data_IF_685325630877
#
_entry.id   IF_685325630877
#
_cell.length_a   1.000
_cell.length_b   1.000
_cell.length_c   1.000
_cell.angle_alpha   90.00
_cell.angle_beta   90.00
_cell.angle_gamma   90.00
#
_symmetry.space_group_name_H-M   'P 1'
#
loop_
_entity.id
_entity.type
_entity.pdbx_description
1 polymer ?
#
# COMPACT_ATOMS: atom_id res chain seq x y z
N UNK A 1 28.06 -23.48 -4.25
CA UNK A 1 26.49 -23.53 -3.96
C UNK A 1 26.19 -24.81 -4.33
N UNK A 2 25.56 -25.39 -3.89
CA UNK A 2 24.72 -26.24 -4.12
C UNK A 2 23.80 -25.99 -5.37
N UNK A 3 23.07 -26.96 -6.54
CA UNK A 3 22.34 -26.29 -6.79
C UNK A 3 20.66 -25.98 -6.42
N UNK A 4 20.92 -26.38 -5.63
CA UNK A 4 19.40 -26.54 -5.16
C UNK A 4 19.60 -25.30 -4.51
N UNK A 5 20.16 -24.45 -3.34
CA UNK A 5 20.45 -23.62 -2.89
C UNK A 5 20.81 -22.27 -3.82
N UNK A 6 21.23 -22.66 -4.87
CA UNK A 6 20.76 -21.60 -5.87
C UNK A 6 19.40 -21.47 -6.47
N UNK A 7 18.60 -22.35 -6.87
CA UNK A 7 17.63 -22.34 -7.52
C UNK A 7 16.48 -21.65 -6.22
N UNK A 8 16.34 -22.12 -5.24
CA UNK A 8 15.84 -21.37 -3.82
C UNK A 8 16.31 -20.09 -4.04
N UNK A 9 17.54 -19.55 -3.91
CA UNK A 9 17.69 -17.89 -4.01
C UNK A 9 16.88 -17.11 -5.10
N UNK A 10 17.22 -17.91 -6.49
CA UNK A 10 16.43 -17.45 -7.76
C UNK A 10 15.06 -17.21 -6.83
N UNK A 11 14.38 -18.15 -6.12
CA UNK A 11 12.78 -18.41 -5.77
C UNK A 11 12.41 -17.38 -5.06
N UNK A 12 13.40 -16.98 -3.97
CA UNK A 12 13.29 -16.20 -2.88
C UNK A 12 13.17 -14.46 -3.67
N UNK A 13 14.12 -14.37 -4.62
CA UNK A 13 13.93 -12.84 -5.50
C UNK A 13 13.10 -13.23 -6.09
N UNK A 14 12.61 -14.15 -6.81
CA UNK A 14 10.83 -13.81 -7.55
C UNK A 14 10.01 -13.41 -6.50
N UNK A 15 9.97 -14.02 -5.24
CA UNK A 15 8.87 -13.47 -4.36
C UNK A 15 8.77 -12.45 -3.71
N UNK A 16 10.01 -12.30 -3.63
CA UNK A 16 10.75 -10.40 -3.35
C UNK A 16 9.64 -9.27 -4.46
N UNK A 17 9.99 -9.98 -5.88
CA UNK A 17 9.86 -9.25 -6.73
C UNK A 17 8.29 -9.12 -6.79
N UNK A 18 7.96 -10.28 -6.48
CA UNK A 18 5.79 -10.42 -6.54
C UNK A 18 5.51 -9.48 -5.40
N UNK A 19 6.05 -9.88 -4.07
CA UNK A 19 5.64 -9.00 -2.84
C UNK A 19 6.00 -7.55 -2.97
N UNK A 20 6.84 -6.81 -3.66
CA UNK A 20 7.28 -5.53 -3.79
C UNK A 20 6.00 -4.77 -5.23
N UNK A 21 5.51 -5.23 -6.46
CA UNK A 21 4.57 -5.10 -6.87
C UNK A 21 3.19 -4.75 -6.34
N UNK A 22 2.85 -6.24 -5.23
CA UNK A 22 1.69 -6.40 -4.27
C UNK A 22 1.65 -5.31 -3.48
N UNK A 23 3.07 -5.10 -2.62
CA UNK A 23 2.83 -4.05 -1.38
C UNK A 23 2.75 -2.70 -2.27
N UNK A 24 3.44 -1.83 -3.06
CA UNK A 24 3.16 -1.10 -3.84
C UNK A 24 2.06 -0.61 -4.69
N UNK A 25 1.39 -1.55 -5.20
CA UNK A 25 0.16 -1.52 -5.16
C UNK A 25 -1.22 -1.09 -4.70
N UNK A 26 -1.16 -1.89 -3.47
CA UNK A 26 -1.45 -1.41 -2.22
C UNK A 26 -2.07 -0.37 -1.08
N UNK A 27 -0.48 -0.01 -1.79
CA UNK A 27 -0.24 1.41 -1.07
C UNK A 27 -0.60 2.48 -1.67
N UNK A 28 -0.51 2.34 -3.24
CA UNK A 28 -1.07 3.65 -3.99
C UNK A 28 -2.70 3.70 -3.69
N UNK A 29 -3.63 2.89 -3.57
CA UNK A 29 -4.27 1.84 -3.28
C UNK A 29 -5.57 3.04 -2.05
N UNK A 30 -4.61 2.50 -0.95
CA UNK A 30 -4.52 3.05 0.43
C UNK A 30 -4.90 4.52 0.55
N UNK A 31 -3.90 5.16 -0.78
CA UNK A 31 -4.01 6.62 -0.62
C UNK A 31 -5.38 7.05 -1.17
N UNK A 32 -5.70 6.41 -2.37
CA UNK A 32 -7.09 6.85 -2.95
C UNK A 32 -7.64 6.77 -2.12
N UNK A 33 -8.10 5.47 -1.49
CA UNK A 33 -8.94 4.72 -0.97
C UNK A 33 -9.29 5.73 0.74
N UNK A 34 -8.21 6.64 1.09
CA UNK A 34 -8.11 7.42 2.16
C UNK A 34 -9.11 8.78 1.92
N UNK A 35 -8.41 9.30 0.55
CA UNK A 35 -9.26 10.36 0.02
C UNK A 35 -10.73 10.10 -0.32
N UNK A 36 -10.84 9.31 -1.02
CA UNK A 36 -12.42 9.04 -1.06
C UNK A 36 -13.40 8.69 0.97
N UNK A 37 -12.41 7.95 1.30
CA UNK A 37 -13.11 8.47 2.76
C UNK A 37 -13.23 9.95 3.54
N UNK A 38 -12.21 10.57 2.96
CA UNK A 38 -12.60 12.16 3.05
C UNK A 38 -13.48 12.58 2.62
N UNK A 39 -13.53 12.41 0.96
CA UNK A 39 -14.16 13.31 0.23
C UNK A 39 -16.13 12.66 0.67
N UNK A 40 -16.01 11.20 0.94
CA UNK A 40 -17.54 10.62 1.37
C UNK A 40 -18.05 11.40 2.69
N UNK A 41 -17.10 11.77 3.55
CA UNK A 41 -17.66 12.92 5.05
C UNK A 41 -17.30 14.06 4.62
N UNK A 42 -17.04 14.85 3.83
CA UNK A 42 -16.33 16.23 3.70
C UNK A 42 -17.66 17.20 2.60
N UNK A 43 -18.26 16.05 2.00
CA UNK A 43 -18.70 16.72 0.59
C UNK A 43 -20.03 16.97 1.31
N UNK A 44 -20.74 15.78 2.00
CA UNK A 44 -22.26 15.85 2.62
C UNK A 44 -22.23 17.09 3.66
N UNK A 45 -21.31 17.49 4.33
CA UNK A 45 -21.57 18.44 5.36
C UNK A 45 -21.19 19.56 4.62
N UNK A 46 -20.80 20.17 3.23
CA UNK A 46 -20.64 21.36 2.43
C UNK A 46 -21.96 21.42 1.54
N UNK A 47 -22.56 19.74 1.01
CA UNK A 47 -23.88 20.43 -0.02
C UNK A 47 -25.00 20.44 1.27
N UNK A 48 -24.78 19.92 2.35
CA UNK A 48 -25.60 19.98 3.33
C UNK A 48 -25.63 21.81 3.99
N UNK A 49 -24.91 22.03 4.21
CA UNK A 49 -24.87 23.87 4.62
C UNK A 49 -25.20 24.39 3.13
N UNK A 50 -24.89 24.57 1.87
CA UNK A 50 -25.06 25.33 1.28
C UNK A 50 -26.83 25.25 1.14
N UNK A 51 -27.27 23.97 0.93
CA UNK A 51 -28.60 23.44 0.84
C UNK A 51 -29.47 24.84 1.83
N UNK A 52 -28.91 23.82 3.09
CA UNK A 52 -29.65 24.95 4.23
C UNK A 52 -29.61 26.32 4.21
N UNK A 53 -28.40 27.02 3.12
CA UNK A 53 -28.72 28.49 3.58
C UNK A 53 -29.45 28.71 2.10
N UNK A 54 -29.16 28.06 1.74
CA UNK A 54 -30.51 28.47 0.00
C UNK A 54 -31.99 28.02 0.27
N UNK A 55 -32.63 27.28 1.67
CA UNK A 55 -33.62 27.47 1.84
C UNK A 55 -33.46 28.53 2.73
N UNK A 56 -33.15 28.93 3.83
CA UNK A 56 -32.73 30.16 4.38
C UNK A 56 -33.02 31.28 3.36
N UNK A 57 -32.25 31.16 2.85
CA UNK A 57 -32.19 32.79 2.11
C UNK A 57 -33.21 32.40 0.61
N UNK A 58 -34.55 33.07 -0.08
CA UNK A 58 -35.06 32.91 -0.98
C UNK A 58 -34.40 33.16 -2.31
N UNK A 59 -33.29 33.24 -2.67
CA UNK A 59 -32.11 33.43 -3.40
C UNK A 59 -32.62 32.43 -5.14
N UNK A 60 -33.37 31.57 -4.93
CA UNK A 60 -33.43 30.57 -5.92
C UNK A 60 -34.63 29.91 -6.47
N UNK A 61 -36.21 31.14 -6.51
CA UNK A 61 -37.24 30.44 -7.04
C UNK A 61 -37.23 29.26 -6.39
N UNK A 62 -38.12 28.60 -7.62
CA UNK A 62 -39.15 27.06 -7.74
C UNK A 62 -38.10 26.01 -7.61
N UNK A 63 -36.65 26.55 -8.70
CA UNK A 63 -35.97 25.67 -9.17
C UNK A 63 -35.04 25.51 -8.05
N UNK A 64 -34.66 26.23 -7.42
CA UNK A 64 -33.52 26.54 -6.29
C UNK A 64 -34.06 25.76 -4.92
N UNK A 65 -35.15 26.07 -4.54
CA UNK A 65 -35.83 24.96 -3.98
C UNK A 65 -35.90 23.70 -3.94
N UNK A 66 -36.42 23.49 -5.65
CA UNK A 66 -36.31 21.77 -5.84
C UNK A 66 -34.46 21.29 -5.55
N UNK A 67 -33.72 22.14 -6.23
CA UNK A 67 -32.73 21.59 -6.11
C UNK A 67 -31.65 21.34 -4.52
N UNK A 68 -31.85 22.16 -3.31
CA UNK A 68 -31.81 22.36 -2.69
C UNK A 68 -32.88 20.86 -1.61
N UNK A 69 -33.88 20.68 -2.15
CA UNK A 69 -34.80 19.43 -1.22
C UNK A 69 -33.97 18.36 -1.92
N UNK A 70 -33.45 18.30 -3.09
CA UNK A 70 -32.67 16.86 -3.75
C UNK A 70 -31.52 16.81 -3.32
N UNK A 71 -30.80 17.66 -2.78
CA UNK A 71 -29.46 18.22 -2.06
C UNK A 71 -29.70 17.61 -1.06
N UNK A 72 -30.13 17.94 0.02
CA UNK A 72 -30.84 17.53 1.24
C UNK A 72 -31.14 15.69 1.24
N UNK A 73 -31.69 15.19 0.50
CA UNK A 73 -31.81 14.09 0.63
C UNK A 73 -30.46 13.38 -0.09
N UNK A 74 -29.74 13.55 -0.96
CA UNK A 74 -28.94 12.62 -1.06
C UNK A 74 -27.99 13.35 -0.24
N UNK A 75 -27.44 14.26 0.40
CA UNK A 75 -26.56 14.35 1.81
C UNK A 75 -26.91 13.13 2.60
N UNK A 76 -28.71 12.84 2.85
CA UNK A 76 -28.62 12.04 4.15
C UNK A 76 -28.25 10.43 3.82
N UNK A 77 -27.85 10.43 1.98
CA UNK A 77 -27.23 9.16 1.77
C UNK A 77 -25.99 8.35 2.19
N UNK A 78 -25.57 9.53 2.33
CA UNK A 78 -24.07 9.26 1.88
C UNK A 78 -23.26 8.88 2.98
N UNK A 79 -23.99 8.50 4.25
CA UNK A 79 -23.64 7.70 5.59
C UNK A 79 -24.38 6.24 5.04
N UNK A 80 -25.18 6.38 4.72
CA UNK A 80 -25.68 4.98 4.34
C UNK A 80 -24.73 3.80 3.75
N UNK A 81 -24.07 4.86 2.51
CA UNK A 81 -22.97 4.48 1.36
C UNK A 81 -21.81 4.05 1.73
N UNK A 82 -21.52 4.73 3.13
CA UNK A 82 -20.33 4.87 3.20
C UNK A 82 -19.97 3.68 4.53
N UNK A 83 -21.64 3.33 5.04
CA UNK A 83 -21.16 1.64 6.29
C UNK A 83 -21.42 0.56 5.25
N UNK A 84 -22.42 0.92 4.11
CA UNK A 84 -23.13 0.18 3.50
C UNK A 84 -21.03 -0.99 2.79
N UNK A 85 -20.08 -0.06 2.60
CA UNK A 85 -19.24 -0.21 1.33
C UNK A 85 -17.85 -0.22 2.36
N UNK A 86 -18.51 -0.44 3.64
CA UNK A 86 -17.60 -1.00 4.70
C UNK A 86 -15.94 -0.34 4.45
N UNK A 87 -16.24 0.83 4.66
CA UNK A 87 -15.25 1.62 3.94
C UNK A 87 -13.68 1.49 4.81
N UNK A 88 -13.94 1.77 6.13
CA UNK A 88 -13.18 1.64 6.86
C UNK A 88 -12.31 0.63 7.59
N UNK A 89 -13.10 -0.83 7.18
CA UNK A 89 -12.63 -1.93 7.70
C UNK A 89 -11.47 -2.39 6.46
N UNK A 90 -12.43 -2.09 4.76
CA UNK A 90 -11.09 -2.15 3.96
C UNK A 90 -10.47 -1.14 4.13
N UNK A 91 -9.82 0.36 4.36
CA UNK A 91 -8.98 0.82 4.86
C UNK A 91 -7.63 0.14 5.79
N UNK A 92 -8.83 -0.10 6.70
CA UNK A 92 -7.09 -1.38 7.98
C UNK A 92 -6.92 -2.54 7.23
N UNK A 93 -7.59 -3.61 6.15
CA UNK A 93 -7.46 -4.31 5.42
C UNK A 93 -6.13 -3.91 4.54
N UNK A 94 -6.57 -3.17 3.82
CA UNK A 94 -5.56 -2.60 2.57
C UNK A 94 -4.29 -2.24 3.55
N UNK A 95 -4.45 -1.23 4.48
CA UNK A 95 -2.96 -0.96 5.11
C UNK A 95 -2.12 -2.09 5.71
N UNK A 96 -2.91 -3.61 6.45
CA UNK A 96 -2.27 -4.16 7.05
C UNK A 96 -1.48 -5.71 6.05
N UNK A 97 -2.05 -5.42 4.62
CA UNK A 97 -1.54 -6.63 3.83
C UNK A 97 -0.59 -5.70 3.02
N UNK A 98 -0.47 -4.34 2.64
CA UNK A 98 0.26 -3.75 2.53
C UNK A 98 1.63 -3.82 3.30
N UNK A 99 1.68 -3.42 4.42
CA UNK A 99 2.61 -3.41 5.38
C UNK A 99 2.95 -5.36 5.53
N UNK A 100 2.49 -6.05 5.77
CA UNK A 100 2.94 -7.15 5.86
C UNK A 100 3.43 -7.82 4.52
N UNK A 101 2.58 -7.20 2.77
CA UNK A 101 3.93 -7.82 1.80
C UNK A 101 5.29 -7.05 1.83
N UNK A 102 5.13 -5.48 2.37
CA UNK A 102 6.72 -4.96 3.00
C UNK A 102 7.45 -5.61 3.64
N UNK A 103 7.16 -6.38 4.57
CA UNK A 103 7.38 -6.88 5.39
C UNK A 103 8.40 -8.51 4.62
N UNK A 104 7.90 -9.12 4.38
CA UNK A 104 7.37 -10.36 3.18
C UNK A 104 8.85 -10.09 2.39
N UNK A 105 8.54 -8.85 1.68
CA UNK A 105 9.88 -8.44 0.36
C UNK A 105 10.84 -8.41 1.35
N UNK A 106 10.85 -7.96 2.75
CA UNK A 106 12.33 -7.81 3.14
C UNK A 106 13.42 -8.93 3.60
N UNK A 107 11.86 -9.62 3.91
CA UNK A 107 12.35 -10.84 4.77
C UNK A 107 12.95 -11.96 3.27
N UNK A 108 12.15 -11.70 2.26
CA UNK A 108 12.80 -12.82 1.08
C UNK A 108 14.30 -12.24 0.78
N UNK A 109 14.13 -11.21 0.54
CA UNK A 109 15.47 -10.58 0.38
C UNK A 109 16.43 -10.90 1.32
N UNK A 110 16.10 -10.59 2.44
CA UNK A 110 16.93 -10.94 3.80
C UNK A 110 17.75 -12.54 3.54
N UNK A 111 16.75 -13.46 3.59
CA UNK A 111 16.41 -14.46 3.06
C UNK A 111 17.52 -15.41 1.68
N UNK A 112 17.70 -14.44 0.78
CA UNK A 112 18.63 -14.95 -0.23
C UNK A 112 19.87 -14.16 -0.19
N UNK A 113 20.15 -13.45 0.99
CA UNK A 113 21.40 -12.98 0.70
C UNK A 113 21.91 -13.35 2.31
N UNK A 114 21.64 -13.62 3.14
CA UNK A 114 21.90 -14.11 4.25
C UNK A 114 21.93 -15.45 4.61
N UNK A 115 20.68 -15.70 4.53
CA UNK A 115 20.36 -17.30 4.83
C UNK A 115 20.68 -18.41 3.86
N UNK A 116 20.80 -17.65 2.77
CA UNK A 116 21.49 -18.99 1.93
C UNK A 116 22.91 -19.32 2.21
N UNK A 117 23.60 -18.37 2.91
CA UNK A 117 24.81 -19.01 3.39
C UNK A 117 24.94 -20.24 4.56
N UNK A 118 23.67 -20.00 5.01
CA UNK A 118 23.35 -21.50 5.72
C UNK A 118 23.33 -22.87 5.24
N UNK A 119 23.00 -23.97 5.70
CA UNK A 119 22.20 -25.04 6.04
C UNK A 119 21.55 -25.23 5.03
N UNK A 120 21.46 -26.17 3.55
CA UNK A 120 20.29 -26.15 2.97
C UNK A 120 18.99 -25.71 3.67
N UNK A 121 18.98 -27.53 4.96
CA UNK A 121 17.51 -27.68 5.49
C UNK A 121 17.43 -26.62 6.06
N UNK A 122 18.36 -25.79 7.02
CA UNK A 122 17.75 -24.40 7.30
C UNK A 122 17.28 -22.95 6.48
N UNK A 123 17.99 -23.52 5.88
CA UNK A 123 17.61 -22.05 4.29
C UNK A 123 15.91 -22.45 3.97
N UNK A 124 15.89 -23.43 3.62
CA UNK A 124 14.64 -24.16 3.03
C UNK A 124 14.14 -24.14 4.04
N UNK A 125 13.81 -24.63 5.46
CA UNK A 125 12.64 -24.25 6.17
C UNK A 125 12.55 -22.49 6.55
N UNK A 126 13.42 -21.66 6.58
CA UNK A 126 12.88 -20.25 6.46
C UNK A 126 12.17 -20.13 4.83
N UNK A 127 12.63 -20.12 4.06
CA UNK A 127 11.77 -20.22 2.66
C UNK A 127 10.02 -21.02 3.04
N UNK A 128 9.97 -21.85 3.48
CA UNK A 128 8.88 -22.75 3.53
C UNK A 128 7.72 -21.77 4.46
N UNK A 129 8.55 -21.13 5.83
CA UNK A 129 7.90 -20.59 6.73
C UNK A 129 7.39 -19.36 6.37
N UNK A 130 8.51 -18.55 5.15
CA UNK A 130 7.54 -17.36 4.40
C UNK A 130 6.82 -17.61 3.43
N UNK A 131 6.78 -18.97 2.59
CA UNK A 131 5.96 -19.16 1.93
C UNK A 131 4.50 -19.73 2.67
N UNK A 132 3.78 -19.84 3.95
CA UNK A 132 3.25 -19.85 4.51
C UNK A 132 2.57 -18.62 5.05
N UNK A 133 3.63 -17.84 5.12
CA UNK A 133 2.92 -16.25 5.89
C UNK A 133 2.40 -15.67 4.48
N UNK A 134 2.95 -15.77 3.51
CA UNK A 134 2.42 -15.45 2.17
C UNK A 134 1.23 -15.63 1.33
N UNK A 135 1.41 -17.27 1.47
CA UNK A 135 0.03 -17.83 1.57
C UNK A 135 -1.17 -17.74 2.32
N UNK A 136 -0.52 -17.44 3.92
CA UNK A 136 -2.01 -16.76 4.71
C UNK A 136 -2.38 -14.99 4.14
N UNK A 137 -1.67 -14.03 4.16
CA UNK A 137 -1.98 -12.91 3.52
C UNK A 137 -2.29 -12.88 2.14
N UNK A 138 -2.14 -14.08 1.12
CA UNK A 138 -2.83 -13.39 -0.10
C UNK A 138 -4.22 -14.06 0.04
N UNK A 139 -4.52 -15.37 1.02
CA UNK A 139 -6.31 -15.33 1.38
C UNK A 139 -6.82 -14.46 1.70
N UNK A 140 -6.16 -13.56 2.14
CA UNK A 140 -6.91 -12.60 3.15
C UNK A 140 -6.75 -10.83 2.53
N UNK A 141 -6.16 -10.95 1.58
CA UNK A 141 -5.51 -9.43 1.24
C UNK A 141 -6.53 -9.20 0.01
N UNK A 142 -7.11 -7.66 0.36
CA UNK A 142 -7.97 -7.51 -0.79
C UNK A 142 -7.78 -6.89 -1.74
N UNK A 143 -8.52 -6.90 -3.11
CA UNK A 143 -7.94 -6.90 -4.26
C UNK A 143 -7.62 -5.73 -4.41
N UNK A 144 -6.13 -5.19 -5.08
CA UNK A 144 -5.74 -3.60 -5.61
C UNK A 144 -6.76 -3.25 -7.02
N UNK A 145 -7.23 -2.51 -7.28
CA UNK A 145 -7.43 -2.43 -9.08
C UNK A 145 -5.99 -2.26 -9.83
N UNK A 146 -7.01 -2.76 -11.02
CA UNK A 146 -5.69 -2.59 -11.83
C UNK A 146 -4.50 -1.58 -12.32
N UNK A 147 -5.10 -0.68 -12.14
CA UNK A 147 -4.24 0.81 -12.22
C UNK A 147 -3.39 0.86 -11.86
N UNK A 148 -3.84 0.93 -10.42
CA UNK A 148 -3.21 0.48 -9.01
C UNK A 148 -1.76 0.29 -9.61
N UNK A 149 -1.91 -1.33 -9.86
CA UNK A 149 -1.12 -1.93 -10.13
C UNK A 149 0.17 -1.63 -11.27
N UNK A 150 -1.15 -1.04 -12.77
CA UNK A 150 0.34 -0.67 -13.47
C UNK A 150 0.60 0.73 -12.72
N UNK A 151 0.58 1.21 -11.97
CA UNK A 151 1.15 2.56 -11.62
C UNK A 151 2.54 2.44 -10.83
N UNK A 152 1.99 1.38 -10.00
CA UNK A 152 3.06 0.37 -8.96
C UNK A 152 4.42 -0.20 -10.35
N UNK A 153 4.20 -0.64 -10.90
CA UNK A 153 4.82 -0.92 -12.04
C UNK A 153 5.91 0.59 -12.80
N UNK A 154 4.99 0.84 -13.17
CA UNK A 154 6.16 2.44 -13.71
C UNK A 154 7.15 3.39 -12.13
N UNK A 155 6.10 2.52 -11.47
CA UNK A 155 7.45 3.75 -10.72
C UNK A 155 8.27 2.58 -10.23
N UNK A 156 8.20 1.27 -9.96
CA UNK A 156 8.95 0.46 -9.99
C UNK A 156 10.28 0.61 -10.75
N UNK A 157 9.55 0.91 -12.08
CA UNK A 157 10.57 0.87 -12.98
C UNK A 157 11.29 1.65 -13.56
N UNK A 158 11.06 2.94 -13.20
CA UNK A 158 11.48 4.17 -12.93
C UNK A 158 12.44 4.74 -11.73
N UNK A 159 12.82 3.67 -10.82
CA UNK A 159 13.77 3.44 -9.83
C UNK A 159 13.18 4.00 -8.45
N UNK A 160 11.85 4.71 -8.16
CA UNK A 160 11.83 4.79 -7.20
C UNK A 160 12.08 4.32 -5.56
N UNK A 161 12.26 2.88 -5.71
CA UNK A 161 12.72 2.29 -5.06
C UNK A 161 13.81 1.35 -5.16
N UNK A 162 14.74 1.78 -6.00
CA UNK A 162 16.23 1.16 -6.78
C UNK A 162 17.25 1.97 -5.13
N UNK A 163 17.88 1.48 -4.27
CA UNK A 163 18.97 2.24 -3.07
C UNK A 163 20.05 2.36 -3.74
N UNK A 164 21.16 3.60 -3.69
CA UNK A 164 21.91 4.10 -3.82
C UNK A 164 22.53 2.55 -4.30
N UNK A 165 22.90 1.72 -3.19
CA UNK A 165 23.95 0.67 -1.96
C UNK A 165 23.60 -0.22 -3.65
N UNK A 166 22.57 -0.48 -4.17
CA UNK A 166 22.18 -1.31 -5.16
C UNK A 166 22.72 -1.18 -6.40
N UNK A 167 22.75 0.46 -6.56
CA UNK A 167 23.37 1.09 -7.69
C UNK A 167 25.14 1.06 -7.61
N UNK A 168 25.49 0.55 -6.90
CA UNK A 168 27.23 0.67 -6.36
C UNK A 168 27.23 1.81 -6.45
N UNK A 169 26.75 2.52 -5.55
CA UNK A 169 26.78 3.97 -4.95
C UNK A 169 27.15 4.02 -3.80
N UNK A 170 28.23 3.80 -2.94
CA UNK A 170 28.69 3.47 -1.55
C UNK A 170 29.25 5.25 -1.52
N UNK A 171 28.83 5.70 -0.07
CA UNK A 171 29.44 6.98 0.64
C UNK A 171 30.87 6.70 0.91
N UNK A 172 31.86 7.52 -0.32
CA UNK A 172 33.26 7.50 0.41
C UNK A 172 33.07 7.38 2.13
N UNK A 173 33.98 6.24 2.39
CA UNK A 173 34.17 6.04 4.14
C UNK A 173 34.85 7.31 3.71
N UNK A 174 34.52 7.92 5.15
CA UNK A 174 35.06 9.66 5.66
C UNK A 174 36.31 8.96 6.43
N UNK A 175 37.31 9.34 6.44
CA UNK A 175 38.79 8.64 6.80
C UNK A 175 37.90 8.86 8.52
N UNK A 176 38.09 7.84 9.29
CA UNK A 176 38.42 7.67 10.78
C UNK A 176 39.42 8.54 11.17
N UNK A 177 39.00 9.50 12.13
CA UNK A 177 40.40 10.41 12.59
C UNK A 177 41.22 9.56 13.15
N UNK A 178 42.22 9.36 12.23
CA UNK A 178 43.51 9.28 12.39
C UNK A 178 43.75 9.78 14.53
N UNK A 179 43.99 8.27 15.00
CA UNK A 179 44.94 8.38 16.26
C UNK A 179 44.80 9.88 17.11
N UNK A 180 44.65 9.96 18.29
CA UNK A 180 44.80 11.18 19.07
C UNK A 180 46.32 10.71 20.04
N UNK A 181 47.36 11.63 19.65
CA UNK A 181 48.68 11.42 19.95
C UNK A 181 48.48 11.78 21.65
N UNK A 182 49.14 10.48 21.80
CA UNK A 182 49.08 10.59 23.80
C UNK A 182 49.66 11.21 24.50
#
# INVERSE_FOLDING_TARGET
MDKKAIALVDECQRQFDSCRYSAASLFIWLKYARWWRTAFLVIPIIIGGAASSQILTDFGGTIGKSAAILCGALAGFFPAIYVALNMDMNLLSISRAATEFTNLRDRFRQAALVKSAEPFEEFNAVFEQLMDRMDAIRSSAPPSPEWCFKEAQKKIGAGDYDFAVDLGIRPKAEKAPSEIPS
#
